data_IF_244935230879
#
_entry.id   IF_244935230879
#
_cell.length_a   1.000
_cell.length_b   1.000
_cell.length_c   1.000
_cell.angle_alpha   90.00
_cell.angle_beta   90.00
_cell.angle_gamma   90.00
#
_symmetry.space_group_name_H-M   'P 1'
#
loop_
_entity.id
_entity.type
_entity.pdbx_description
1 polymer ?
#
# COMPACT_ATOMS: atom_id res chain seq x y z
N UNK A 1 -8.81 15.93 11.67
CA UNK A 1 -7.47 15.46 11.21
C UNK A 1 -7.76 14.52 10.53
N UNK A 2 -7.61 14.90 9.03
CA UNK A 2 -8.22 14.07 7.68
C UNK A 2 -6.68 13.70 7.52
N UNK A 3 -6.44 11.91 7.55
CA UNK A 3 -5.76 11.53 7.14
C UNK A 3 -5.86 10.82 5.84
N UNK A 4 -5.25 11.51 4.87
CA UNK A 4 -4.99 10.76 3.37
C UNK A 4 -4.06 9.26 3.28
N UNK A 5 -2.88 9.58 4.03
CA UNK A 5 -1.95 8.58 4.65
C UNK A 5 -2.44 7.56 5.13
N UNK A 6 -3.15 7.26 5.45
CA UNK A 6 -4.21 6.32 6.62
C UNK A 6 -5.20 5.66 5.61
N UNK A 7 -6.14 6.00 4.45
CA UNK A 7 -6.71 6.24 3.81
C UNK A 7 -6.22 5.12 2.55
N UNK A 8 -4.71 5.52 2.20
CA UNK A 8 -3.86 4.72 1.31
C UNK A 8 -3.62 3.45 2.33
N UNK A 9 -2.73 3.49 3.84
CA UNK A 9 -2.44 2.58 4.21
C UNK A 9 -3.97 1.33 3.91
N UNK A 10 -5.34 1.89 4.55
CA UNK A 10 -6.43 1.28 4.37
C UNK A 10 -7.06 0.53 2.77
N UNK A 11 -6.82 1.55 1.79
CA UNK A 11 -7.28 1.01 0.21
C UNK A 11 -6.30 0.04 -0.11
N UNK A 12 -5.00 0.10 0.42
CA UNK A 12 -3.81 -1.13 0.35
C UNK A 12 -3.54 -2.13 1.03
N UNK A 13 -4.46 -2.19 2.00
CA UNK A 13 -4.59 -2.91 3.00
C UNK A 13 -5.69 -4.30 2.69
N UNK A 14 -5.32 -5.08 1.44
CA UNK A 14 -5.99 -6.44 1.98
C UNK A 14 -6.98 -6.46 0.64
N UNK A 15 -6.98 -6.17 -0.64
CA UNK A 15 -8.32 -7.15 -1.11
C UNK A 15 -7.56 -8.39 -1.53
N UNK A 16 -7.56 -9.60 -0.36
CA UNK A 16 -7.89 -10.90 -0.58
C UNK A 16 -8.77 -11.43 -1.61
N UNK A 17 -8.67 -11.14 -3.22
CA UNK A 17 -9.77 -11.15 -4.14
C UNK A 17 -9.13 -12.95 -4.33
N UNK A 18 -10.03 -13.55 -3.69
CA UNK A 18 -9.73 -15.27 -4.49
C UNK A 18 -10.68 -15.22 -5.29
N UNK A 19 -10.44 -15.08 -6.50
CA UNK A 19 -10.90 -15.71 -8.24
C UNK A 19 -10.89 -17.39 -7.55
N UNK A 20 -11.64 -18.03 -8.29
CA UNK A 20 -11.82 -19.77 -8.69
C UNK A 20 -9.83 -19.76 -8.82
N UNK A 21 -9.13 -19.40 -9.56
CA UNK A 21 -7.69 -19.47 -8.84
C UNK A 21 -6.69 -18.52 -9.10
N UNK A 22 -7.13 -17.40 -8.94
CA UNK A 22 -6.03 -15.92 -8.70
C UNK A 22 -6.55 -15.28 -7.67
N UNK A 23 -5.75 -15.24 -6.37
CA UNK A 23 -5.39 -14.20 -5.40
C UNK A 23 -4.83 -12.89 -5.69
N UNK A 24 -5.08 -11.56 -5.21
CA UNK A 24 -4.40 -10.75 -4.84
C UNK A 24 -4.48 -10.14 -3.67
N UNK A 25 -3.54 -9.84 -3.01
CA UNK A 25 -2.95 -9.71 -1.74
C UNK A 25 -2.40 -8.34 -1.93
N UNK A 26 -2.86 -6.98 -0.97
CA UNK A 26 -1.93 -5.84 -1.05
C UNK A 26 -1.95 -5.17 -0.15
N UNK A 27 -0.45 -4.51 -0.04
CA UNK A 27 -0.70 -3.56 1.66
C UNK A 27 0.35 -2.57 0.97
N UNK A 28 0.16 -1.24 1.39
CA UNK A 28 0.76 -0.25 1.12
C UNK A 28 2.04 -0.05 2.03
N UNK A 29 2.91 0.89 2.11
CA UNK A 29 3.70 1.23 2.93
C UNK A 29 4.15 2.59 2.36
N UNK A 30 4.52 3.46 3.46
CA UNK A 30 4.85 4.86 3.12
C UNK A 30 6.75 5.25 3.58
N UNK A 31 7.38 5.45 3.27
CA UNK A 31 9.05 5.39 3.01
C UNK A 31 9.14 6.93 2.84
N UNK A 32 10.08 6.72 4.10
CA UNK A 32 10.80 8.32 4.42
C UNK A 32 10.07 9.23 4.99
N UNK A 33 9.92 10.52 5.76
CA UNK A 33 9.89 11.39 6.43
C UNK A 33 8.58 11.71 6.34
N UNK A 34 7.16 11.95 7.04
CA UNK A 34 5.77 12.75 7.24
C UNK A 34 6.49 14.33 7.67
N UNK A 35 6.33 14.96 6.15
CA UNK A 35 6.12 16.32 6.34
C UNK A 35 4.80 16.86 6.00
N UNK A 36 3.88 15.67 6.04
CA UNK A 36 2.31 16.50 5.52
C UNK A 36 1.59 17.59 6.84
N UNK A 37 0.75 18.55 6.49
CA UNK A 37 0.59 19.78 7.47
C UNK A 37 -1.05 19.29 7.59
N UNK A 38 -1.05 19.22 8.83
CA UNK A 38 -2.34 18.60 9.31
C UNK A 38 -3.57 19.55 9.44
N UNK A 39 -3.25 21.01 9.49
CA UNK A 39 -3.93 22.18 9.18
C UNK A 39 -4.38 22.51 7.93
N UNK A 40 -3.88 21.67 6.76
CA UNK A 40 -4.08 22.12 5.07
C UNK A 40 -5.62 21.03 4.81
N UNK A 41 -6.46 21.93 4.22
CA UNK A 41 -7.91 21.35 3.71
C UNK A 41 -7.87 21.68 1.75
N UNK A 42 -8.99 21.07 1.70
CA UNK A 42 -9.21 21.03 0.38
C UNK A 42 -8.23 21.11 -0.88
N UNK A 43 -7.77 22.44 -1.67
CA UNK A 43 -6.79 22.74 -2.78
C UNK A 43 -5.47 22.89 -1.60
N UNK A 44 -5.53 22.64 -0.73
CA UNK A 44 -4.07 23.34 -0.17
C UNK A 44 -3.30 22.18 -0.20
N UNK A 45 -3.94 21.08 -0.09
CA UNK A 45 -3.03 19.81 0.17
C UNK A 45 -2.53 19.57 -1.53
N UNK A 46 -3.46 20.26 -2.78
CA UNK A 46 -2.41 19.65 -3.61
C UNK A 46 -1.48 21.17 -4.14
N UNK A 47 -1.88 22.19 -3.30
CA UNK A 47 -0.41 23.42 -3.10
C UNK A 47 0.24 23.17 -2.78
N UNK A 48 -0.02 22.83 -1.76
CA UNK A 48 1.63 22.70 -0.78
C UNK A 48 2.28 21.53 -1.34
N UNK A 49 3.71 21.65 -1.00
CA UNK A 49 4.49 20.75 -1.53
C UNK A 49 4.59 19.67 -0.69
N UNK A 50 4.77 20.55 0.59
CA UNK A 50 4.56 19.31 2.01
C UNK A 50 3.22 18.43 2.23
N UNK A 51 2.64 18.29 0.93
CA UNK A 51 1.40 17.70 1.14
C UNK A 51 1.30 16.68 0.23
N UNK A 52 2.39 16.83 -0.81
CA UNK A 52 2.33 16.11 -1.81
C UNK A 52 2.49 14.46 -1.72
N UNK A 53 2.80 14.04 -0.55
CA UNK A 53 2.59 12.58 -0.64
C UNK A 53 1.75 12.23 -0.12
N UNK A 54 0.35 13.13 0.36
CA UNK A 54 -1.12 13.21 0.79
C UNK A 54 -1.77 13.07 -0.36
N UNK A 55 -1.50 14.15 -1.00
CA UNK A 55 -1.42 14.13 -2.80
C UNK A 55 -1.47 12.88 -3.39
N UNK A 56 -0.69 12.48 -3.44
CA UNK A 56 -0.40 11.14 -4.61
C UNK A 56 -0.56 9.85 -3.92
N UNK A 57 -1.13 9.79 -2.24
CA UNK A 57 -2.21 9.02 -1.90
C UNK A 57 -3.54 8.91 -2.12
N UNK A 58 -3.95 10.12 -1.87
CA UNK A 58 -5.63 10.98 -2.75
C UNK A 58 -5.62 10.39 -3.70
N UNK A 59 -5.53 10.60 -4.48
CA UNK A 59 -4.87 9.82 -5.85
C UNK A 59 -5.07 8.80 -6.34
N UNK A 60 -3.99 7.53 -5.69
CA UNK A 60 -4.55 6.31 -5.83
C UNK A 60 -5.63 5.50 -5.24
N UNK A 61 -6.05 6.27 -4.47
CA UNK A 61 -7.42 6.05 -3.81
C UNK A 61 -8.60 6.60 -4.67
N UNK A 62 -8.69 7.63 -5.41
CA UNK A 62 -9.29 7.66 -6.30
C UNK A 62 -9.39 6.94 -7.29
N UNK A 63 -8.12 6.19 -7.99
CA UNK A 63 -8.00 5.11 -8.96
C UNK A 63 -8.29 3.96 -8.65
N UNK A 64 -8.05 3.39 -7.03
CA UNK A 64 -8.75 2.54 -6.74
C UNK A 64 -10.60 2.66 -7.00
N UNK A 65 -10.91 3.80 -6.10
CA UNK A 65 -12.21 3.58 -5.91
C UNK A 65 -13.03 3.78 -7.25
N UNK A 66 -12.69 4.54 -8.48
CA UNK A 66 -12.86 4.54 -9.98
C UNK A 66 -12.94 3.34 -10.18
N UNK A 67 -12.11 2.68 -10.07
CA UNK A 67 -12.06 0.92 -10.45
C UNK A 67 -12.34 0.12 -9.47
N UNK A 68 -13.21 0.25 -8.38
CA UNK A 68 -14.06 -1.04 -7.44
C UNK A 68 -12.93 -1.49 -7.20
N UNK A 69 -11.79 -1.27 -7.00
CA UNK A 69 -11.02 -1.90 -6.26
C UNK A 69 -10.97 -1.16 -5.16
N UNK A 70 -11.31 -2.50 -3.98
CA UNK A 70 -11.68 -2.15 -3.07
C UNK A 70 -11.25 -3.05 -1.53
N UNK A 71 -10.79 -3.05 -0.76
CA UNK A 71 -10.58 -3.87 0.35
C UNK A 71 -11.69 -4.90 0.31
N UNK A 72 -11.07 -6.33 0.67
CA UNK A 72 -12.24 -7.20 1.35
C UNK A 72 -12.98 -7.20 2.42
N UNK A 73 -14.21 -6.92 2.14
CA UNK A 73 -15.35 -6.44 2.87
C UNK A 73 -16.43 -7.45 3.27
N UNK A 74 -16.46 -8.53 2.45
CA UNK A 74 -17.17 -9.57 2.69
C UNK A 74 -16.50 -10.88 1.78
N UNK A 75 -17.57 -12.30 2.18
CA UNK A 75 -16.88 -13.35 1.08
C UNK A 75 -17.39 -12.94 -0.18
N UNK A 76 -17.38 -11.91 -0.74
CA UNK A 76 -17.75 -11.78 -2.30
C UNK A 76 -16.47 -11.60 -2.91
N UNK A 77 -16.03 -12.70 -4.04
CA UNK A 77 -15.03 -12.55 -4.73
C UNK A 77 -14.57 -11.63 -5.69
N UNK A 78 -14.05 -10.33 -5.88
CA UNK A 78 -13.92 -9.45 -7.17
C UNK A 78 -12.78 -10.28 -7.92
N UNK A 79 -13.26 -10.06 -9.56
CA UNK A 79 -12.35 -10.49 -10.54
C UNK A 79 -10.79 -9.30 -10.62
N UNK A 80 -10.17 -10.36 -11.37
CA UNK A 80 -9.07 -9.24 -11.87
C UNK A 80 -8.88 -8.03 -12.00
N UNK A 81 -10.02 -7.59 -13.06
CA UNK A 81 -10.34 -6.73 -13.40
C UNK A 81 -10.27 -5.27 -13.09
N UNK A 82 -11.25 -5.47 -11.88
CA UNK A 82 -10.96 -3.87 -10.48
C UNK A 82 -9.60 -3.72 -10.70
N UNK A 83 -8.59 -4.30 -10.60
CA UNK A 83 -7.16 -4.35 -10.15
C UNK A 83 -6.22 -3.81 -11.84
N UNK A 84 -6.69 -4.53 -12.76
CA UNK A 84 -6.08 -4.12 -14.37
C UNK A 84 -6.52 -2.44 -14.41
N UNK A 85 -7.46 -2.45 -13.92
CA UNK A 85 -8.38 -1.08 -14.46
C UNK A 85 -8.15 0.12 -13.23
N UNK A 86 -7.26 -0.02 -12.11
CA UNK A 86 -6.47 0.77 -10.73
C UNK A 86 -5.62 0.80 -11.95
N UNK A 87 -4.55 0.01 -12.64
CA UNK A 87 -3.20 -0.22 -12.71
C UNK A 87 -3.63 1.00 -14.04
N UNK A 88 -4.43 0.68 -15.26
CA UNK A 88 -4.94 1.25 -16.27
C UNK A 88 -4.87 2.84 -15.72
N UNK A 89 -5.60 3.07 -14.78
CA UNK A 89 -6.06 4.73 -14.22
C UNK A 89 -4.83 5.22 -13.77
N UNK A 90 -3.92 4.34 -13.02
CA UNK A 90 -2.99 5.07 -12.52
C UNK A 90 -1.91 5.88 -13.55
N UNK A 91 -1.88 4.43 -14.81
CA UNK A 91 -0.60 5.00 -16.30
C UNK A 91 -1.04 5.75 -16.83
N UNK A 92 -2.57 5.98 -16.83
CA UNK A 92 -2.74 7.34 -17.46
C UNK A 92 -3.10 8.47 -16.99
N UNK A 93 -3.21 8.44 -15.75
CA UNK A 93 -3.39 10.39 -14.84
C UNK A 93 -2.47 11.13 -15.62
N UNK A 94 -2.68 11.67 -16.07
CA UNK A 94 -2.10 13.06 -16.59
C UNK A 94 -0.95 13.70 -15.25
N UNK A 95 -1.11 13.56 -14.34
CA UNK A 95 -0.18 13.91 -13.23
C UNK A 95 0.81 13.33 -12.75
N UNK A 96 1.02 12.23 -13.91
CA UNK A 96 1.76 10.92 -13.21
C UNK A 96 2.99 10.82 -14.84
N UNK A 97 4.49 10.95 -14.42
CA UNK A 97 4.98 10.10 -15.34
C UNK A 97 5.38 8.82 -15.11
N UNK A 98 5.13 7.49 -15.43
CA UNK A 98 5.39 6.56 -15.62
C UNK A 98 6.79 5.87 -16.49
N UNK A 99 7.08 4.84 -15.41
CA UNK A 99 8.06 3.49 -16.00
C UNK A 99 7.80 2.43 -14.86
N UNK A 100 8.64 1.32 -16.14
CA UNK A 100 7.90 0.54 -15.50
C UNK A 100 9.67 -0.44 -15.83
N UNK A 101 9.37 -1.15 -14.65
CA UNK A 101 10.70 -2.21 -14.74
C UNK A 101 9.99 -3.72 -14.53
N UNK A 102 10.33 -5.03 -15.34
CA UNK A 102 9.93 -6.12 -15.40
C UNK A 102 11.43 -6.97 -15.53
N UNK A 103 10.85 -8.07 -14.55
CA UNK A 103 11.65 -9.15 -14.23
C UNK A 103 11.38 -10.84 -13.66
N UNK A 104 12.08 -11.64 -13.82
CA UNK A 104 11.52 -12.98 -13.19
C UNK A 104 12.44 -12.87 -12.06
N UNK A 105 12.24 -13.84 -11.04
CA UNK A 105 12.83 -13.63 -9.63
C UNK A 105 12.87 -15.09 -9.41
N UNK A 106 13.83 -16.34 -9.53
CA UNK A 106 13.86 -17.58 -9.14
C UNK A 106 13.53 -17.60 -7.58
N UNK A 107 12.49 -18.49 -7.35
CA UNK A 107 12.15 -18.95 -6.15
C UNK A 107 12.54 -20.28 -5.72
N UNK A 108 13.35 -20.74 -5.11
CA UNK A 108 13.90 -22.42 -4.90
C UNK A 108 14.32 -22.92 -3.63
N UNK A 109 13.51 -21.80 -2.91
CA UNK A 109 12.48 -23.22 -1.60
C UNK A 109 10.95 -22.20 -1.07
N UNK A 110 11.20 -23.54 -0.56
CA UNK A 110 9.97 -22.69 0.33
C UNK A 110 9.69 -22.18 1.60
N UNK A 111 10.79 -21.06 1.75
CA UNK A 111 10.91 -20.48 3.02
C UNK A 111 10.78 -18.64 2.33
N UNK A 112 10.41 -17.89 3.24
CA UNK A 112 9.58 -17.09 3.22
C UNK A 112 11.15 -16.33 3.39
N UNK A 113 12.22 -16.57 4.15
CA UNK A 113 13.24 -16.02 3.77
C UNK A 113 14.12 -16.00 1.92
N UNK A 114 14.12 -16.59 1.31
CA UNK A 114 14.46 -17.18 0.19
C UNK A 114 13.29 -16.34 -0.74
N UNK A 115 11.99 -16.10 -0.12
CA UNK A 115 10.99 -15.15 -1.21
C UNK A 115 11.70 -13.32 -0.87
N UNK A 116 12.17 -13.20 0.63
CA UNK A 116 12.83 -12.12 0.78
C UNK A 116 14.23 -11.70 0.51
N UNK A 117 15.17 -12.48 -0.13
CA UNK A 117 16.28 -12.17 -0.74
C UNK A 117 16.10 -12.34 -2.11
N UNK A 118 15.35 -12.85 -2.60
CA UNK A 118 15.18 -13.12 -4.42
C UNK A 118 14.60 -11.28 -4.79
N UNK A 119 13.59 -11.14 -3.93
CA UNK A 119 12.54 -9.66 -3.65
C UNK A 119 13.48 -8.41 -4.30
N UNK A 120 14.02 -8.42 -2.89
CA UNK A 120 15.48 -7.70 -2.20
C UNK A 120 16.17 -7.37 -3.60
N UNK A 121 16.78 -8.58 -3.95
CA UNK A 121 18.21 -8.51 -5.24
C UNK A 121 17.65 -8.55 -6.72
N UNK A 122 16.46 -8.40 -7.39
CA UNK A 122 15.57 -8.55 -8.35
C UNK A 122 15.02 -6.83 -8.30
N UNK A 123 15.58 -5.57 -7.57
CA UNK A 123 15.26 -4.49 -8.17
C UNK A 123 15.96 -3.91 -6.51
N UNK A 124 16.82 -2.59 -7.37
CA UNK A 124 17.79 -1.98 -7.07
C UNK A 124 17.72 -0.63 -6.36
N UNK A 125 16.29 -0.29 -6.05
CA UNK A 125 15.60 1.17 -5.54
C UNK A 125 16.24 0.98 -3.46
N UNK A 126 16.49 2.30 -3.51
CA UNK A 126 16.18 2.12 -1.76
C UNK A 126 15.11 1.72 -0.92
N UNK A 127 14.18 1.49 -1.77
CA UNK A 127 13.12 0.81 -1.29
C UNK A 127 13.20 -1.23 -0.95
N UNK A 128 13.89 -1.41 -1.86
CA UNK A 128 14.14 -3.29 -1.96
C UNK A 128 14.09 -3.72 -0.53
N UNK A 129 14.32 -3.30 0.32
CA UNK A 129 14.15 -4.06 1.53
C UNK A 129 12.99 -3.87 2.59
N UNK A 130 11.94 -2.76 2.31
CA UNK A 130 10.79 -2.87 2.48
C UNK A 130 9.63 -3.06 1.49
N UNK A 131 10.21 -3.18 0.29
CA UNK A 131 9.21 -4.38 -0.64
C UNK A 131 9.21 -5.65 -0.37
N UNK A 132 10.64 -5.96 -0.42
CA UNK A 132 10.87 -7.24 -0.05
C UNK A 132 10.18 -8.15 1.39
N UNK A 133 10.50 -7.19 2.60
CA UNK A 133 9.80 -7.71 3.91
C UNK A 133 8.24 -7.51 3.82
N UNK A 134 7.84 -6.44 2.75
CA UNK A 134 6.23 -6.30 3.00
C UNK A 134 5.64 -7.40 1.86
N UNK A 135 6.17 -8.17 0.77
CA UNK A 135 5.99 -9.11 -0.32
C UNK A 135 6.04 -10.58 0.57
N UNK A 136 7.12 -10.72 1.62
CA UNK A 136 7.42 -11.99 2.24
C UNK A 136 6.36 -11.85 3.04
N UNK A 137 5.64 -10.64 4.14
CA UNK A 137 4.62 -10.85 5.08
C UNK A 137 3.23 -10.97 4.14
N UNK A 138 3.52 -11.02 3.06
CA UNK A 138 1.74 -10.65 2.22
C UNK A 138 1.78 -12.30 2.04
N UNK A 139 2.62 -12.99 1.80
CA UNK A 139 2.15 -14.52 1.96
C UNK A 139 1.53 -15.20 3.07
N UNK A 140 0.27 -15.60 3.05
CA UNK A 140 -0.40 -15.63 3.76
C UNK A 140 0.24 -17.04 4.96
N UNK A 141 -0.35 -17.45 5.82
CA UNK A 141 0.49 -18.90 6.50
C UNK A 141 -0.94 -19.79 6.84
N UNK A 142 -1.71 -19.64 6.08
CA UNK A 142 -2.61 -20.54 5.92
C UNK A 142 -3.87 -20.02 4.80
N UNK A 143 -3.95 -21.05 4.70
CA UNK A 143 -5.30 -20.71 3.45
C UNK A 143 -6.27 -19.81 3.43
N UNK A 144 -6.58 -18.54 3.52
CA UNK A 144 -7.34 -17.59 3.64
C UNK A 144 -9.05 -17.80 2.87
N UNK A 145 -8.76 -18.63 1.80
CA UNK A 145 -9.78 -19.11 0.91
C UNK A 145 -10.60 -19.92 0.90
N UNK A 146 -9.88 -20.78 1.74
CA UNK A 146 -10.16 -22.65 1.78
C UNK A 146 -10.35 -23.29 0.64
N UNK A 147 -10.05 -22.50 -0.45
CA UNK A 147 -9.72 -23.71 -1.73
C UNK A 147 -8.67 -23.35 -2.74
N UNK A 148 -7.98 -24.14 -3.36
CA UNK A 148 -6.92 -24.40 -4.38
C UNK A 148 -6.91 -23.14 -4.94
N UNK A 149 -6.66 -21.81 -4.78
CA UNK A 149 -6.16 -20.49 -5.24
C UNK A 149 -4.29 -21.00 -6.22
N UNK A 150 -4.29 -21.23 -7.32
CA UNK A 150 -2.95 -21.93 -8.08
C UNK A 150 -2.34 -20.32 -8.28
N UNK A 151 -2.78 -18.90 -7.87
CA UNK A 151 -2.05 -17.85 -8.06
C UNK A 151 -2.09 -17.00 -7.75
N UNK A 152 -1.14 -16.25 -6.88
CA UNK A 152 -1.06 -15.13 -6.22
C UNK A 152 -1.06 -13.71 -6.66
N UNK A 153 -1.19 -12.61 -6.86
CA UNK A 153 -0.35 -11.65 -6.92
C UNK A 153 -0.27 -10.75 -5.26
N UNK A 154 1.04 -10.54 -5.47
CA UNK A 154 1.02 -9.43 -4.13
C UNK A 154 1.33 -8.14 -4.50
N UNK A 155 0.81 -7.61 -3.91
CA UNK A 155 1.09 -6.18 -4.78
C UNK A 155 1.18 -4.94 -3.53
N UNK A 156 2.54 -4.38 -3.51
CA UNK A 156 3.22 -3.18 -2.61
C UNK A 156 3.13 -2.04 -3.10
N UNK A 157 2.00 -1.09 -3.23
CA UNK A 157 1.95 0.17 -3.41
C UNK A 157 3.30 1.06 -2.31
N UNK A 158 3.96 1.91 -2.57
CA UNK A 158 5.17 2.09 -1.80
C UNK A 158 5.71 4.08 -2.28
N UNK A 159 4.60 4.58 -1.45
CA UNK A 159 4.78 6.21 -1.60
C UNK A 159 6.04 6.62 -0.92
N UNK A 160 6.75 7.32 -1.74
CA UNK A 160 8.18 7.98 -1.06
C UNK A 160 8.13 9.68 -1.65
N UNK A 161 9.16 10.57 -0.70
CA UNK A 161 9.61 11.63 -1.00
C UNK A 161 10.84 11.38 -0.94
N UNK A 162 11.56 12.10 -2.06
CA UNK A 162 12.84 11.87 -2.06
C UNK A 162 13.78 13.33 -1.29
N UNK A 163 14.76 13.79 -1.19
CA UNK A 163 15.70 14.67 -0.52
C UNK A 163 15.14 16.14 -1.32
N UNK A 164 14.92 15.72 -2.93
CA UNK A 164 15.18 16.51 -3.91
C UNK A 164 13.90 17.00 -3.75
N UNK A 165 12.88 16.44 -2.64
CA UNK A 165 11.27 16.85 -2.42
C UNK A 165 10.35 16.26 -3.61
N UNK A 166 11.00 15.27 -4.37
CA UNK A 166 10.03 14.40 -5.65
C UNK A 166 9.35 13.48 -4.96
N UNK A 167 8.42 13.11 -5.35
CA UNK A 167 7.05 12.27 -4.62
C UNK A 167 6.90 11.49 -5.84
N UNK A 168 7.13 9.73 -5.32
CA UNK A 168 7.10 9.21 -6.29
C UNK A 168 6.10 8.05 -5.34
N UNK A 169 5.74 7.10 -6.24
CA UNK A 169 4.60 5.30 -5.93
C UNK A 169 5.05 5.29 -7.03
N UNK A 170 5.80 4.29 -6.29
CA UNK A 170 5.90 2.35 -6.56
C UNK A 170 4.54 1.16 -6.30
N UNK A 171 4.44 0.51 -7.19
CA UNK A 171 3.52 -0.53 -7.70
C UNK A 171 4.56 -1.27 -7.74
N UNK A 172 5.09 -2.05 -6.58
CA UNK A 172 5.94 -3.19 -6.55
C UNK A 172 5.12 -4.52 -6.54
N UNK A 173 4.66 -5.81 -7.93
CA UNK A 173 3.48 -6.70 -8.05
C UNK A 173 4.40 -8.09 -8.57
N UNK A 174 4.53 -8.98 -7.83
CA UNK A 174 4.84 -10.15 -7.54
C UNK A 174 3.69 -11.40 -7.91
N UNK A 175 3.59 -11.81 -9.27
CA UNK A 175 2.95 -12.82 -9.18
C UNK A 175 3.35 -14.40 -8.99
N UNK A 176 2.96 -15.22 -7.72
CA UNK A 176 3.14 -15.89 -7.51
C UNK A 176 2.47 -17.40 -7.15
N UNK A 177 3.21 -18.79 -7.68
CA UNK A 177 2.11 -20.13 -7.08
C UNK A 177 2.11 -20.47 -5.74
N UNK A 178 1.04 -20.45 -4.79
CA UNK A 178 1.11 -21.21 -3.73
C UNK A 178 0.19 -22.30 -3.70
N UNK A 179 0.75 -23.33 -3.03
CA UNK A 179 0.20 -25.11 -2.65
C UNK A 179 -0.53 -24.58 -1.42
N UNK A 180 -1.53 -25.27 -1.02
CA UNK A 180 -1.54 -25.87 0.36
C UNK A 180 -1.23 -27.13 0.58
N UNK A 181 -0.49 -26.97 1.79
CA UNK A 181 -0.03 -28.72 2.31
C UNK A 181 -1.77 -28.90 3.49
N UNK A 182 -2.33 -30.14 2.41
CA UNK A 182 -3.43 -30.56 3.13
C UNK A 182 -2.96 -30.81 4.30
N UNK A 183 -1.82 -31.91 5.05
CA UNK A 183 -1.79 -32.12 6.25
C UNK A 183 -1.57 -30.94 7.71
N UNK A 184 -1.44 -29.96 7.21
CA UNK A 184 -1.16 -28.83 8.39
C UNK A 184 -1.70 -27.44 7.92
N UNK A 185 -2.48 -27.19 6.62
CA UNK A 185 -3.59 -26.29 5.99
C UNK A 185 -2.42 -25.33 6.35
N UNK A 186 -0.95 -24.99 5.46
CA UNK A 186 -0.23 -24.32 5.86
C UNK A 186 -0.20 -24.19 4.13
N UNK A 187 0.45 -22.42 4.04
CA UNK A 187 0.73 -22.21 2.20
C UNK A 187 1.96 -21.91 2.02
N UNK A 188 2.49 -22.98 0.99
CA UNK A 188 3.59 -23.40 0.70
C UNK A 188 3.85 -22.59 -0.15
N UNK A 189 5.15 -21.93 -0.58
CA UNK A 189 5.66 -21.40 -1.88
C UNK A 189 6.51 -22.43 -2.44
N UNK A 190 6.24 -23.17 -3.53
CA UNK A 190 6.77 -24.04 -4.51
C UNK A 190 8.03 -23.47 -5.56
N UNK A 191 8.86 -24.23 -6.00
CA UNK A 191 10.12 -23.72 -6.38
C UNK A 191 9.37 -23.55 -7.77
N UNK A 192 9.29 -21.97 -8.87
CA UNK A 192 9.33 -21.31 -9.57
C UNK A 192 9.69 -20.10 -9.98
N UNK A 193 9.60 -19.44 -11.53
CA UNK A 193 9.74 -18.31 -11.68
C UNK A 193 8.67 -17.55 -11.23
N UNK A 194 9.25 -16.96 -10.97
CA UNK A 194 8.19 -15.58 -10.47
C UNK A 194 7.80 -14.32 -10.93
N UNK A 195 6.90 -13.84 -11.68
CA UNK A 195 7.07 -12.39 -12.31
C UNK A 195 6.84 -11.37 -11.54
N UNK A 196 7.77 -10.22 -11.63
CA UNK A 196 8.31 -9.66 -10.60
C UNK A 196 8.17 -7.87 -11.78
N UNK A 197 7.28 -7.24 -11.03
CA UNK A 197 6.80 -5.76 -12.30
C UNK A 197 7.08 -4.35 -11.07
N UNK A 198 8.06 -3.74 -11.29
CA UNK A 198 8.05 -2.52 -10.44
C UNK A 198 7.16 -1.57 -11.55
N UNK A 199 6.17 -0.81 -11.14
CA UNK A 199 5.80 0.37 -12.00
C UNK A 199 6.12 1.83 -10.95
N UNK A 200 6.67 2.76 -11.28
CA UNK A 200 6.84 4.11 -10.72
C UNK A 200 6.05 5.11 -11.68
N UNK A 201 5.42 6.03 -10.86
CA UNK A 201 4.72 7.17 -11.12
C UNK A 201 5.51 7.98 -10.30
N UNK A 202 6.06 8.87 -11.20
CA UNK A 202 6.49 9.71 -10.79
C UNK A 202 5.41 11.62 -10.25
N UNK A 203 4.94 11.69 -9.43
CA UNK A 203 4.28 12.93 -9.27
C UNK A 203 4.83 14.44 -9.75
N UNK A 204 3.72 14.32 -10.93
CA UNK A 204 4.12 16.24 -11.49
C UNK A 204 3.87 16.94 -10.75
N UNK A 205 4.50 17.77 -10.01
CA UNK A 205 4.19 19.15 -8.80
C UNK A 205 3.71 20.10 -9.52
N UNK A 206 3.98 20.27 -10.75
CA UNK A 206 3.09 21.10 -11.20
C UNK A 206 1.90 21.41 -11.84
N UNK A 207 1.60 19.86 -12.21
CA UNK A 207 0.36 19.49 -12.71
C UNK A 207 -0.71 19.52 -11.31
N UNK A 208 -0.26 18.79 -10.08
CA UNK A 208 -1.22 18.97 -8.89
C UNK A 208 -1.08 20.67 -8.75
N UNK A 209 -0.50 21.61 -8.57
CA UNK A 209 -0.52 22.86 -8.28
C UNK A 209 -1.52 23.53 -9.23
N UNK A 210 -1.38 23.16 -10.62
CA UNK A 210 -2.19 24.22 -11.28
C UNK A 210 -3.40 23.41 -11.68
N UNK A 211 -3.86 22.45 -11.03
CA UNK A 211 -5.15 21.15 -11.28
C UNK A 211 -5.51 21.02 -9.46
N UNK A 212 -5.47 22.18 -8.50
CA UNK A 212 -5.59 22.05 -7.23
C UNK A 212 -7.03 21.89 -6.87
N UNK A 213 -7.65 22.69 -7.42
CA UNK A 213 -8.69 22.99 -6.79
C UNK A 213 -9.91 22.05 -7.55
N UNK A 214 -9.83 21.62 -8.62
CA UNK A 214 -10.18 20.83 -9.55
C UNK A 214 -10.15 19.33 -8.75
N UNK A 215 -8.86 18.78 -8.31
CA UNK A 215 -8.73 17.95 -7.77
C UNK A 215 -9.10 17.69 -6.29
N UNK A 216 -9.17 18.98 -5.39
CA UNK A 216 -9.71 18.25 -4.48
C UNK A 216 -11.61 18.25 -4.16
N UNK A 217 -11.78 19.18 -5.73
CA UNK A 217 -13.62 18.96 -5.63
C UNK A 217 -13.66 17.54 -5.98
N UNK A 218 -12.98 16.49 -6.48
CA UNK A 218 -12.89 15.17 -7.38
C UNK A 218 -12.22 14.56 -6.68
N UNK A 219 -12.12 14.25 -5.61
CA UNK A 219 -10.81 13.80 -4.63
C UNK A 219 -11.23 13.65 -3.36
N UNK A 220 -12.25 12.81 -3.18
CA UNK A 220 -12.86 12.99 -2.19
C UNK A 220 -12.11 13.46 -0.77
N UNK A 221 -12.44 13.50 0.36
CA UNK A 221 -11.14 14.10 1.75
C UNK A 221 -12.35 13.44 2.52
N UNK A 222 -12.06 12.72 3.22
CA UNK A 222 -12.73 12.09 4.50
C UNK A 222 -11.99 12.54 6.09
N UNK A 223 -12.62 13.54 7.29
CA UNK A 223 -11.87 14.11 8.21
C UNK A 223 -11.95 12.65 9.47
N UNK A 224 -11.06 11.96 10.10
CA UNK A 224 -11.25 10.89 10.97
C UNK A 224 -11.08 11.79 12.31
N UNK A 225 -11.81 12.17 13.24
CA UNK A 225 -11.40 12.77 14.32
C UNK A 225 -10.85 11.42 15.66
N UNK A 226 -10.44 11.98 16.32
CA UNK A 226 -9.47 11.48 17.48
C UNK A 226 -7.98 10.69 16.70
N UNK A 227 -7.89 10.82 15.60
CA UNK A 227 -6.70 10.32 15.41
C UNK A 227 -5.01 10.38 15.86
N UNK A 228 -4.97 11.74 16.46
CA UNK A 228 -3.85 12.72 16.77
C UNK A 228 -3.09 11.53 17.92
N UNK A 229 -3.63 10.42 18.76
CA UNK A 229 -3.12 9.57 19.90
C UNK A 229 -2.65 8.38 19.36
N UNK A 230 -2.54 7.99 17.85
CA UNK A 230 -2.56 6.39 17.59
C UNK A 230 -0.83 6.47 17.07
N UNK A 231 -0.54 7.75 16.44
CA UNK A 231 0.80 7.80 16.02
C UNK A 231 1.69 8.17 16.74
N UNK A 232 1.14 9.45 18.07
CA UNK A 232 2.20 9.65 19.05
C UNK A 232 2.40 8.91 20.28
N UNK A 233 1.39 7.97 20.85
CA UNK A 233 1.89 6.87 21.91
C UNK A 233 2.98 6.03 21.47
N UNK A 234 4.12 6.07 20.49
CA UNK A 234 5.44 5.88 21.25
C UNK A 234 6.31 6.61 21.54
N UNK A 235 5.91 7.79 22.05
CA UNK A 235 6.88 8.89 23.44
C UNK A 235 6.57 9.04 24.66
N UNK A 236 5.72 8.17 25.33
CA UNK A 236 5.67 8.44 26.82
C UNK A 236 6.34 7.66 27.51
N UNK A 237 7.09 7.07 28.14
CA UNK A 237 7.60 8.27 29.24
C UNK A 237 8.39 9.42 28.50
N UNK A 238 7.87 10.70 29.74
CA UNK A 238 8.25 11.70 29.70
C UNK A 238 9.93 11.50 30.47
N UNK A 239 10.72 11.85 29.89
CA UNK A 239 12.18 12.87 30.87
C UNK A 239 13.19 13.01 29.90
N UNK A 240 13.45 13.98 29.33
CA UNK A 240 14.80 14.80 29.12
C UNK A 240 15.29 13.99 27.74
N UNK A 241 16.03 15.01 27.07
CA UNK A 241 16.17 15.02 25.79
C UNK A 241 17.96 13.97 25.86
N UNK A 242 17.62 13.60 24.91
CA UNK A 242 19.45 12.73 23.78
C UNK A 242 19.44 12.60 22.64
N UNK A 243 19.61 13.38 21.72
CA UNK A 243 19.95 12.82 20.15
C UNK A 243 20.38 11.35 20.13
N UNK A 244 19.50 10.49 19.90
CA UNK A 244 20.09 9.24 19.15
C UNK A 244 19.14 8.63 18.15
N UNK A 245 19.99 8.83 16.50
CA UNK A 245 19.70 8.35 15.44
C UNK A 245 19.61 6.84 15.85
N UNK A 246 18.25 6.01 16.48
CA UNK A 246 18.11 4.59 16.25
C UNK A 246 17.25 4.45 14.81
N UNK A 247 17.77 3.46 13.75
CA UNK A 247 17.00 2.97 12.66
C UNK A 247 15.80 2.18 13.73
N UNK A 248 14.43 2.79 12.99
CA UNK A 248 13.81 1.93 13.25
C UNK A 248 13.40 0.19 12.67
N UNK A 249 14.19 -0.75 13.20
CA UNK A 249 14.14 -2.33 13.01
C UNK A 249 12.60 -2.45 12.44
N UNK A 250 11.90 -2.73 11.09
CA UNK A 250 11.09 -2.66 10.07
C UNK A 250 9.80 -4.04 10.86
N UNK A 251 10.88 -4.92 11.97
CA UNK A 251 9.74 -5.75 12.86
C UNK A 251 8.88 -5.30 13.66
N UNK A 252 8.95 -3.90 14.21
CA UNK A 252 8.81 -3.43 15.60
C UNK A 252 7.50 -2.98 15.18
N UNK A 253 6.76 -2.49 13.76
CA UNK A 253 5.57 -2.48 13.33
C UNK A 253 4.07 -3.11 13.11
N UNK A 254 4.30 -4.52 14.24
CA UNK A 254 3.75 -5.43 13.84
C UNK A 254 2.94 -5.49 15.02
N UNK A 255 2.46 -4.76 16.05
CA UNK A 255 1.95 -4.97 16.89
C UNK A 255 0.34 -4.36 17.27
N UNK A 256 -0.16 -5.07 17.05
CA UNK A 256 -1.94 -5.13 17.38
C UNK A 256 -2.49 -4.70 16.43
N UNK A 257 -3.16 -5.76 15.12
CA UNK A 257 -4.45 -5.59 14.48
C UNK A 257 -5.65 -5.77 15.68
N UNK A 258 -5.28 -6.62 16.13
CA UNK A 258 -6.41 -7.02 17.04
C UNK A 258 -6.33 -6.75 18.05
N UNK A 259 -6.14 -5.81 18.72
CA UNK A 259 -6.52 -4.39 19.56
C UNK A 259 -7.21 -3.06 18.93
N UNK A 260 -6.96 -2.91 17.65
CA UNK A 260 -7.42 -1.79 16.74
C UNK A 260 -8.52 -2.29 15.85
N UNK A 261 -9.44 -2.78 16.34
CA UNK A 261 -10.61 -2.56 16.11
C UNK A 261 -11.79 -1.54 16.20
N UNK A 262 -11.55 -0.63 17.33
CA UNK A 262 -12.36 1.01 16.59
C UNK A 262 -11.86 1.93 15.58
N UNK A 263 -10.52 1.81 15.60
CA UNK A 263 -9.77 2.42 14.76
C UNK A 263 -10.27 1.69 13.46
N UNK A 264 -9.79 -0.05 12.95
CA UNK A 264 -10.51 -0.42 11.60
C UNK A 264 -11.83 0.01 11.58
N UNK A 265 -13.02 -0.18 12.37
CA UNK A 265 -14.33 0.24 12.67
C UNK A 265 -14.66 1.91 11.80
N UNK A 266 -13.53 2.78 12.64
CA UNK A 266 -14.02 4.27 12.19
C UNK A 266 -13.16 4.65 10.80
N UNK A 267 -12.42 3.48 10.25
CA UNK A 267 -11.80 3.74 8.89
C UNK A 267 -12.31 3.32 8.03
N UNK A 268 -12.98 2.00 8.37
CA UNK A 268 -14.03 1.28 7.23
C UNK A 268 -15.57 2.36 7.22
N UNK A 269 -15.85 2.87 8.25
CA UNK A 269 -17.07 3.98 8.18
C UNK A 269 -17.02 5.39 7.54
N UNK A 270 -15.16 5.83 7.72
CA UNK A 270 -14.98 6.61 6.82
C UNK A 270 -14.69 6.56 5.27
N UNK A 271 -14.36 5.22 5.15
CA UNK A 271 -14.30 4.39 3.57
C UNK A 271 -15.81 4.73 3.37
N UNK A 272 -16.76 3.76 3.46
CA UNK A 272 -18.40 3.73 3.60
C UNK A 272 -19.12 4.91 3.10
N UNK A 273 -18.85 5.96 4.47
CA UNK A 273 -19.00 7.54 4.21
C UNK A 273 -18.57 8.23 2.96
N UNK A 274 -17.45 8.28 2.45
CA UNK A 274 -16.76 8.30 0.81
C UNK A 274 -17.64 7.55 -0.31
N UNK A 275 -18.37 6.64 -0.02
CA UNK A 275 -19.09 6.30 -1.06
C UNK A 275 -20.75 6.24 -1.27
N UNK A 276 -21.26 7.36 -0.84
CA UNK A 276 -22.46 7.31 0.04
C UNK A 276 -22.92 9.05 -1.15
N UNK A 277 -21.96 9.14 -1.48
CA UNK A 277 -21.96 10.91 -2.17
C UNK A 277 -21.93 10.71 -3.66
#
# INVERSE_FOLDING_TARGET
MRLFKVQVLLCAASAAMALAQHVIVSKAVFSGKDTTRWDDTGADIYKHLDNFPSAAAALVVQAAQKSQYEPYTSNVLKGLYPYQSFETKMRRFPGFRFSESRGQIDIKSSDRGDLYEAVKNAYSGVENKIIAATIRNLVPTKNPVGRDSRFWLLSVPVIRRDTSGTVTIKLARLTLHLFTDEDNNVEIIADQKANFVVSEYELKADYLMVHAETLAEKVPSADIEGFKLYFTSKSGDGSSASHHHSDVDSDDLWFHLESQTPLLERLRKAWNDMWLI
#
